data_IF_002323282331
#
_entry.id   IF_002323282331
#
_cell.length_a   1.000
_cell.length_b   1.000
_cell.length_c   1.000
_cell.angle_alpha   90.00
_cell.angle_beta   90.00
_cell.angle_gamma   90.00
#
_symmetry.space_group_name_H-M   'P 1'
#
loop_
_entity.id
_entity.type
_entity.pdbx_description
1 polymer ?
#
# COMPACT_ATOMS: atom_id res chain seq x y z
N UNK A 1 15.95 2.36 -27.65
CA UNK A 1 14.65 1.82 -27.96
C UNK A 1 14.04 1.76 -26.65
N UNK A 2 13.04 2.59 -25.74
CA UNK A 2 12.52 2.49 -25.15
C UNK A 2 11.91 1.52 -24.72
N UNK A 3 12.32 0.54 -23.34
CA UNK A 3 11.58 -0.69 -23.25
C UNK A 3 10.51 -0.46 -22.98
N UNK A 4 9.58 -1.60 -23.15
CA UNK A 4 8.18 -1.59 -23.16
C UNK A 4 7.78 -1.35 -21.76
N UNK A 5 8.66 -1.35 -20.64
CA UNK A 5 8.25 -1.10 -19.11
C UNK A 5 8.41 0.23 -19.34
N UNK A 6 9.09 1.10 -19.88
CA UNK A 6 9.41 2.38 -19.71
C UNK A 6 8.04 3.10 -20.11
N UNK A 7 7.00 2.19 -20.35
CA UNK A 7 5.71 3.54 -20.50
C UNK A 7 4.63 2.96 -19.12
N UNK A 8 5.22 2.35 -18.15
CA UNK A 8 4.21 2.18 -16.76
C UNK A 8 4.71 2.58 -15.72
N UNK A 9 4.94 3.35 -15.16
CA UNK A 9 5.01 3.95 -13.53
C UNK A 9 4.14 3.49 -12.50
N UNK A 10 4.43 2.40 -11.55
CA UNK A 10 4.13 1.88 -10.72
C UNK A 10 3.64 3.05 -9.33
N UNK A 11 2.48 3.46 -9.40
CA UNK A 11 2.05 4.33 -8.05
C UNK A 11 1.33 3.95 -7.32
N UNK A 12 0.62 5.00 -6.23
CA UNK A 12 0.11 4.25 -5.22
C UNK A 12 -0.93 5.06 -4.34
N UNK A 13 -1.88 4.39 -3.75
CA UNK A 13 -3.24 5.45 -3.05
C UNK A 13 -2.89 5.16 -1.72
N UNK A 14 -1.53 4.50 -1.04
CA UNK A 14 -1.49 4.05 0.29
C UNK A 14 -1.94 4.99 1.63
N UNK A 15 -1.17 6.20 1.51
CA UNK A 15 -1.27 7.18 1.88
C UNK A 15 -2.93 7.51 1.82
N UNK A 16 -3.73 8.22 1.05
CA UNK A 16 -5.06 8.24 1.18
C UNK A 16 -6.27 7.11 1.80
N UNK A 17 -5.70 6.20 1.44
CA UNK A 17 -6.74 4.82 1.85
C UNK A 17 -6.38 4.36 3.66
N UNK A 18 -5.12 4.97 3.81
CA UNK A 18 -4.55 4.64 5.31
C UNK A 18 -5.24 5.59 5.85
N UNK A 19 -5.74 7.20 5.57
CA UNK A 19 -5.83 8.21 6.30
C UNK A 19 -7.56 7.86 6.14
N UNK A 20 -7.99 7.48 5.59
CA UNK A 20 -9.34 7.55 5.64
C UNK A 20 -9.63 6.35 6.43
N UNK A 21 -8.88 5.43 6.26
CA UNK A 21 -8.93 3.86 7.59
C UNK A 21 -9.00 4.28 8.59
N UNK A 22 -8.27 5.68 9.10
CA UNK A 22 -7.85 6.28 11.01
C UNK A 22 -6.06 4.88 10.73
N UNK A 23 -6.19 4.43 9.89
CA UNK A 23 -4.60 3.87 10.44
C UNK A 23 -3.17 4.54 10.27
N UNK A 24 -1.94 4.60 11.50
CA UNK A 24 -0.99 5.18 11.27
C UNK A 24 -0.17 4.67 10.46
N UNK A 25 1.06 5.14 9.67
CA UNK A 25 2.07 4.72 9.14
C UNK A 25 2.81 3.37 9.92
N UNK A 26 2.96 3.84 11.78
CA UNK A 26 3.46 2.87 12.63
C UNK A 26 3.12 1.96 12.61
N UNK A 27 1.34 2.14 12.74
CA UNK A 27 0.83 0.18 12.93
C UNK A 27 0.86 -0.14 11.78
N UNK A 28 0.86 0.11 10.32
CA UNK A 28 1.33 -0.49 9.11
C UNK A 28 2.42 -1.04 9.18
N UNK A 29 3.50 -0.30 9.43
CA UNK A 29 4.89 -0.86 9.83
C UNK A 29 4.80 -2.11 10.21
N UNK A 30 4.58 -1.79 11.72
CA UNK A 30 4.40 -2.56 12.43
C UNK A 30 4.14 -4.47 11.96
N UNK A 31 2.81 -3.72 11.47
CA UNK A 31 2.14 -5.21 11.10
C UNK A 31 2.83 -5.94 9.89
N UNK A 32 3.81 -5.32 8.88
CA UNK A 32 4.55 -5.92 7.90
C UNK A 32 5.73 -6.32 8.20
N UNK A 33 6.57 -5.96 9.43
CA UNK A 33 7.47 -6.33 10.11
C UNK A 33 8.78 -5.13 9.71
N UNK A 34 8.04 -3.70 9.18
CA UNK A 34 9.05 -2.97 8.81
C UNK A 34 9.30 -2.02 9.52
N UNK A 35 10.16 -1.17 9.37
CA UNK A 35 10.81 0.33 10.03
C UNK A 35 9.17 1.03 9.25
N UNK A 36 9.17 1.92 10.12
CA UNK A 36 7.93 2.97 9.65
C UNK A 36 8.74 4.16 8.45
N UNK A 37 9.92 4.42 8.86
CA UNK A 37 10.52 5.03 7.65
C UNK A 37 10.57 4.11 6.03
N UNK A 38 10.59 2.96 6.12
CA UNK A 38 10.34 1.89 5.05
C UNK A 38 9.03 2.38 4.68
N UNK A 39 8.01 2.23 5.63
CA UNK A 39 6.65 2.34 4.56
C UNK A 39 6.15 3.68 4.23
N UNK A 40 7.04 5.10 4.84
CA UNK A 40 6.70 6.46 4.37
C UNK A 40 7.65 6.50 3.32
N UNK A 41 8.73 6.02 2.41
CA UNK A 41 9.38 6.19 1.52
C UNK A 41 8.67 5.24 0.45
N UNK A 42 7.80 4.30 0.49
CA UNK A 42 6.84 3.94 0.19
C UNK A 42 5.49 4.34 -0.19
N UNK A 43 4.95 5.14 0.38
CA UNK A 43 3.94 5.97 0.62
C UNK A 43 4.43 6.95 -0.79
N UNK A 44 5.87 7.64 -0.38
CA UNK A 44 6.41 8.33 -1.22
C UNK A 44 6.49 8.18 -2.74
N UNK A 45 6.47 6.96 -3.11
CA UNK A 45 6.62 6.26 -4.35
C UNK A 45 8.42 5.95 -4.54
N UNK A 46 8.81 5.98 -3.52
CA UNK A 46 10.66 6.18 -4.01
C UNK A 46 11.32 4.90 -4.14
N UNK A 47 10.80 4.03 -4.37
CA UNK A 47 10.95 2.44 -4.63
C UNK A 47 9.97 1.60 -5.26
N UNK A 48 9.74 1.01 -6.41
CA UNK A 48 8.95 -0.08 -6.46
C UNK A 48 9.07 -1.43 -5.47
N UNK A 49 8.18 -1.56 -4.46
CA UNK A 49 7.77 -2.64 -3.88
C UNK A 49 7.59 -3.99 -4.86
N UNK A 50 8.05 -4.83 -4.19
CA UNK A 50 7.77 -6.26 -4.81
C UNK A 50 6.30 -6.65 -4.55
N UNK A 51 5.63 -7.76 -4.88
CA UNK A 51 4.50 -8.57 -4.56
C UNK A 51 3.90 -9.14 -3.28
N UNK A 52 4.81 -9.67 -2.87
CA UNK A 52 5.30 -9.79 -1.47
C UNK A 52 5.07 -8.70 -0.58
N UNK A 53 5.36 -7.38 -0.32
CA UNK A 53 5.33 -6.66 -0.10
C UNK A 53 3.93 -5.80 0.16
N UNK A 54 3.47 -5.60 -1.30
CA UNK A 54 1.74 -5.35 -1.91
C UNK A 54 0.74 -6.34 -1.25
N UNK A 55 1.02 -7.14 -1.00
CA UNK A 55 0.20 -8.37 -0.37
C UNK A 55 0.04 -8.36 0.95
N UNK A 56 0.92 -8.50 1.55
CA UNK A 56 1.49 -7.88 3.13
C UNK A 56 0.68 -6.71 3.68
N UNK A 57 0.36 -5.95 2.91
CA UNK A 57 -0.08 -4.34 3.31
C UNK A 57 -1.41 -4.55 3.03
N UNK A 58 -1.69 -5.62 2.18
CA UNK A 58 -2.88 -5.45 1.50
C UNK A 58 -4.02 -6.22 3.03
N UNK A 59 -3.38 -7.36 3.63
CA UNK A 59 -3.55 -8.27 4.62
C UNK A 59 -3.63 -7.27 5.88
N UNK A 60 -2.36 -6.10 6.11
CA UNK A 60 -2.51 -5.55 7.22
C UNK A 60 -3.09 -4.13 7.15
N UNK A 61 -3.85 -3.63 6.36
CA UNK A 61 -4.36 -3.09 6.13
C UNK A 61 -6.38 -3.52 6.48
N UNK A 62 -6.90 -4.64 5.93
CA UNK A 62 -7.73 -5.28 6.11
C UNK A 62 -7.89 -5.56 7.68
N UNK A 63 -6.65 -6.31 8.30
CA UNK A 63 -7.14 -6.85 9.27
C UNK A 63 -7.01 -5.65 10.59
N UNK A 64 -6.41 -4.35 10.84
CA UNK A 64 -5.74 -3.41 11.62
C UNK A 64 -7.62 -2.30 11.26
N UNK A 65 -8.40 -2.46 10.17
CA UNK A 65 -9.19 -1.72 9.94
C UNK A 65 -10.29 -3.15 10.56
N UNK A 66 -10.40 -4.01 10.53
CA UNK A 66 -11.08 -4.96 11.21
C UNK A 66 -10.98 -5.23 12.86
N UNK A 67 -9.59 -5.20 13.52
CA UNK A 67 -9.73 -5.10 14.90
C UNK A 67 -10.25 -3.46 15.55
N UNK A 68 -9.94 -2.50 14.44
CA UNK A 68 -10.05 -1.36 15.04
C UNK A 68 -12.00 -1.08 15.56
N UNK A 69 -12.51 -1.92 14.54
CA UNK A 69 -14.30 -1.65 14.13
C UNK A 69 -15.30 -2.59 14.07
N UNK A 70 -14.67 -3.57 13.88
CA UNK A 70 -15.35 -4.74 13.75
C UNK A 70 -16.00 -5.39 12.32
N UNK A 71 -15.50 -4.12 11.35
CA UNK A 71 -16.22 -4.33 10.10
C UNK A 71 -15.21 -5.18 9.19
N UNK A 72 -15.45 -5.77 7.92
CA UNK A 72 -14.78 -6.42 7.50
C UNK A 72 -14.82 -4.93 5.84
N UNK A 73 -13.92 -5.03 5.23
CA UNK A 73 -13.75 -3.69 3.81
C UNK A 73 -13.95 -4.89 2.53
N UNK A 74 -15.33 -5.00 1.95
CA UNK A 74 -15.73 -6.10 1.32
C UNK A 74 -14.93 -5.69 -0.44
N UNK A 75 -14.53 -4.71 -0.62
CA UNK A 75 -13.76 -4.06 -1.80
C UNK A 75 -12.38 -3.47 -1.57
N UNK A 76 -11.57 -3.48 -1.21
CA UNK A 76 -9.93 -3.39 -0.93
C UNK A 76 -9.72 -4.09 -2.07
N UNK A 77 -9.04 -3.74 -3.00
CA UNK A 77 -7.86 -4.83 -4.34
C UNK A 77 -7.00 -4.47 -4.01
N UNK A 78 -5.88 -4.93 -4.57
CA UNK A 78 -4.65 -4.71 -4.50
C UNK A 78 -4.41 -3.50 -5.49
N UNK A 79 -4.85 -3.11 -6.65
CA UNK A 79 -5.00 -2.27 -7.33
C UNK A 79 -5.19 -1.20 -7.35
N UNK A 80 -6.31 -1.04 -6.04
CA UNK A 80 -7.03 0.34 -5.78
C UNK A 80 -5.74 0.73 -4.50
N UNK A 81 -4.67 -0.55 -4.17
CA UNK A 81 -3.76 0.50 -3.38
C UNK A 81 -2.41 0.24 -4.41
N UNK A 82 -1.96 -0.17 -5.64
CA UNK A 82 -0.93 -0.15 -6.28
C UNK A 82 -1.36 0.17 -7.50
N UNK A 83 -1.53 1.29 -8.50
CA UNK A 83 -1.48 0.73 -9.85
C UNK A 83 -0.35 1.57 -10.99
N UNK A 84 -0.46 0.89 -12.26
CA UNK A 84 0.05 1.22 -13.59
C UNK A 84 -0.46 2.60 -13.61
N UNK A 85 0.29 4.03 -13.68
CA UNK A 85 -0.28 5.02 -14.86
C UNK A 85 1.03 4.93 -15.90
N UNK A 86 0.46 5.88 -16.71
CA UNK A 86 1.20 5.84 -18.07
C UNK A 86 2.04 6.99 -18.26
N UNK A 87 2.48 6.90 -18.43
CA UNK A 87 3.99 8.37 -18.80
C UNK A 87 4.05 9.19 -19.96
#
# INVERSE_FOLDING_TARGET
MKSKEDKYLLKNNLKNIRKTLGITQEALANQIGVQKSYYSRLERGEFVPNIKICLMIHQAILHLYFERTGKHIEKLTIDRLFYLDTI
#
